data_IF_740009547916
#
_entry.id   IF_740009547916
#
_cell.length_a   1.000
_cell.length_b   1.000
_cell.length_c   1.000
_cell.angle_alpha   90.00
_cell.angle_beta   90.00
_cell.angle_gamma   90.00
#
_symmetry.space_group_name_H-M   'P 1'
#
loop_
_entity.id
_entity.type
_entity.pdbx_description
1 polymer ?
#
# COMPACT_ATOMS: atom_id res chain seq x y z
N UNK A 1 -20.14 -24.90 -24.77
CA UNK A 1 -21.33 -24.02 -25.70
C UNK A 1 -21.07 -23.10 -25.58
N UNK A 2 -20.57 -21.84 -26.25
CA UNK A 2 -20.07 -20.34 -26.61
C UNK A 2 -21.70 -20.38 -27.44
N UNK A 3 -22.56 -19.43 -26.87
CA UNK A 3 -23.99 -18.98 -27.56
C UNK A 3 -22.99 -18.03 -28.66
N UNK A 4 -23.69 -18.39 -29.96
CA UNK A 4 -23.18 -17.18 -31.30
C UNK A 4 -23.75 -15.75 -30.42
N UNK A 5 -22.36 -14.79 -30.96
CA UNK A 5 -22.90 -13.15 -30.34
C UNK A 5 -23.81 -12.97 -31.66
N UNK A 6 -25.18 -12.26 -30.96
CA UNK A 6 -26.26 -11.96 -31.50
C UNK A 6 -25.70 -10.59 -32.43
N UNK A 7 -25.25 -10.92 -33.94
CA UNK A 7 -25.50 -9.67 -34.21
C UNK A 7 -26.09 -8.36 -34.27
N UNK A 8 -25.72 -7.51 -33.82
CA UNK A 8 -26.37 -6.28 -33.16
C UNK A 8 -26.99 -5.66 -34.58
N UNK A 9 -28.27 -5.22 -34.90
CA UNK A 9 -29.40 -4.58 -35.41
C UNK A 9 -28.76 -3.13 -36.02
N UNK A 10 -28.57 -2.15 -36.58
CA UNK A 10 -28.49 -1.01 -37.10
C UNK A 10 -29.04 0.14 -36.16
N UNK A 11 -30.20 -0.19 -35.46
CA UNK A 11 -30.52 0.66 -34.75
C UNK A 11 -30.20 0.50 -33.08
N UNK A 12 -29.62 -0.62 -32.26
CA UNK A 12 -29.07 -1.21 -31.40
C UNK A 12 -27.88 -0.19 -31.22
N UNK A 13 -27.18 0.00 -32.75
CA UNK A 13 -25.43 0.18 -33.14
C UNK A 13 -26.07 1.99 -32.64
N UNK A 14 -27.28 2.65 -32.95
CA UNK A 14 -27.65 3.83 -33.55
C UNK A 14 -27.50 4.00 -31.28
N UNK A 15 -28.61 3.32 -31.19
CA UNK A 15 -28.57 3.28 -29.70
C UNK A 15 -27.42 3.34 -28.29
N UNK A 16 -26.38 3.10 -28.48
CA UNK A 16 -25.00 2.88 -28.43
C UNK A 16 -24.22 3.97 -28.46
N UNK A 17 -24.42 4.34 -29.69
CA UNK A 17 -23.60 5.49 -30.56
C UNK A 17 -24.16 6.29 -29.45
N UNK A 18 -24.96 7.01 -28.84
CA UNK A 18 -25.80 7.86 -28.02
C UNK A 18 -24.89 8.24 -26.89
N UNK A 19 -24.32 6.74 -26.50
CA UNK A 19 -23.29 6.75 -24.88
C UNK A 19 -22.02 7.03 -25.28
N UNK A 20 -21.65 6.86 -26.39
CA UNK A 20 -20.19 7.61 -26.77
C UNK A 20 -20.10 8.80 -26.81
N UNK A 21 -19.65 9.51 -26.20
CA UNK A 21 -19.27 10.73 -25.93
C UNK A 21 -18.66 11.39 -27.05
N UNK A 22 -18.74 12.44 -27.69
CA UNK A 22 -18.25 12.86 -28.86
C UNK A 22 -16.38 12.80 -28.81
N UNK A 23 -15.96 13.17 -27.49
CA UNK A 23 -15.13 13.17 -27.08
C UNK A 23 -13.79 12.09 -27.56
N UNK A 24 -14.47 10.57 -27.37
CA UNK A 24 -14.08 9.27 -27.66
C UNK A 24 -14.03 8.97 -28.91
N UNK A 25 -14.71 9.64 -29.99
CA UNK A 25 -14.95 9.75 -31.35
C UNK A 25 -13.47 10.50 -31.99
N UNK A 26 -12.72 10.81 -31.08
CA UNK A 26 -11.45 11.64 -31.42
C UNK A 26 -10.40 10.59 -30.90
N UNK A 27 -10.76 9.36 -30.48
CA UNK A 27 -8.98 8.31 -30.41
C UNK A 27 -9.06 8.05 -31.91
N UNK A 28 -8.08 9.01 -32.49
CA UNK A 28 -8.25 7.83 -33.97
C UNK A 28 -7.13 6.60 -33.88
N UNK A 29 -7.16 6.26 -34.81
CA UNK A 29 -6.81 4.43 -34.44
C UNK A 29 -5.10 4.50 -33.84
N UNK A 30 -4.29 5.43 -33.98
CA UNK A 30 -3.09 6.07 -33.34
C UNK A 30 -2.80 6.13 -32.12
N UNK A 31 -3.91 6.54 -31.58
CA UNK A 31 -3.73 6.43 -29.67
C UNK A 31 -3.83 5.32 -29.28
N UNK A 32 -5.19 4.43 -29.60
CA UNK A 32 -5.38 3.28 -29.69
C UNK A 32 -3.98 2.13 -29.44
N UNK A 33 -3.63 2.07 -31.03
CA UNK A 33 -1.74 1.44 -30.98
C UNK A 33 -0.98 2.09 -29.61
N UNK A 34 -0.87 3.13 -29.25
CA UNK A 34 -0.07 3.68 -28.51
C UNK A 34 -0.70 3.75 -27.47
N UNK A 35 -1.79 3.43 -26.88
CA UNK A 35 -2.46 2.94 -25.25
C UNK A 35 -1.96 1.21 -25.43
N UNK A 36 -2.29 0.63 -26.48
CA UNK A 36 -1.81 -0.94 -26.39
C UNK A 36 -0.92 -1.01 -26.26
N UNK A 37 0.24 -0.45 -26.81
CA UNK A 37 2.28 -0.41 -26.59
C UNK A 37 2.36 -0.24 -25.56
N UNK A 38 1.93 1.01 -24.79
CA UNK A 38 2.48 1.62 -23.44
C UNK A 38 1.79 0.23 -22.69
N UNK A 39 1.04 -0.35 -22.67
CA UNK A 39 0.57 -1.44 -21.67
C UNK A 39 1.13 -2.82 -21.66
N UNK A 40 1.68 -3.17 -22.91
CA UNK A 40 2.19 -4.05 -23.30
C UNK A 40 4.05 -3.72 -23.02
N UNK A 41 4.28 -2.69 -23.10
CA UNK A 41 6.00 -2.22 -22.46
C UNK A 41 5.60 -2.15 -21.15
N UNK A 42 4.83 -1.10 -20.47
CA UNK A 42 4.55 -1.86 -18.80
C UNK A 42 4.26 -3.42 -18.15
N UNK A 43 4.28 -4.13 -19.01
CA UNK A 43 3.86 -5.32 -18.75
C UNK A 43 5.21 -5.84 -18.69
N UNK A 44 6.44 -5.44 -19.77
CA UNK A 44 7.19 -6.12 -20.43
C UNK A 44 8.36 -5.66 -19.07
N UNK A 45 8.32 -4.14 -18.56
CA UNK A 45 9.29 -3.81 -17.49
C UNK A 45 8.73 -4.48 -16.23
N UNK A 46 7.87 -4.56 -16.25
CA UNK A 46 7.29 -5.12 -14.41
C UNK A 46 7.72 -6.65 -14.94
N UNK A 47 8.21 -7.66 -16.00
CA UNK A 47 8.83 -8.71 -15.93
C UNK A 47 9.97 -8.66 -15.81
N UNK A 48 10.56 -7.69 -16.58
CA UNK A 48 12.50 -7.42 -16.25
C UNK A 48 12.75 -6.90 -15.46
N UNK A 49 12.22 -6.20 -14.67
CA UNK A 49 12.67 -5.41 -13.53
C UNK A 49 12.23 -6.15 -11.95
N UNK A 50 10.97 -6.38 -12.23
CA UNK A 50 10.32 -7.20 -11.03
C UNK A 50 10.08 -6.33 -9.84
N UNK A 51 9.68 -5.23 -9.83
CA UNK A 51 8.99 -4.63 -8.88
C UNK A 51 8.26 -5.26 -7.91
N UNK A 52 7.74 -6.14 -8.43
CA UNK A 52 6.68 -6.79 -7.29
C UNK A 52 6.45 -8.21 -8.42
N UNK A 53 6.20 -9.09 -7.50
CA UNK A 53 5.88 -10.44 -8.53
C UNK A 53 4.13 -11.09 -7.31
N UNK A 54 3.68 -11.97 -8.38
CA UNK A 54 2.70 -12.56 -7.64
C UNK A 54 2.43 -13.19 -6.35
N UNK A 55 1.56 -12.70 -5.68
CA UNK A 55 1.84 -12.93 -4.30
C UNK A 55 1.91 -11.91 -2.94
N UNK A 56 2.70 -10.48 -3.39
CA UNK A 56 3.43 -9.41 -3.05
C UNK A 56 2.04 -8.65 -2.84
N UNK A 57 2.37 -8.24 -1.57
CA UNK A 57 1.31 -6.75 -1.60
C UNK A 57 1.88 -5.52 -1.87
N UNK A 58 1.47 -4.72 -2.84
CA UNK A 58 1.82 -3.58 -3.33
C UNK A 58 0.93 -2.09 -2.90
N UNK A 59 1.42 -1.49 -2.72
CA UNK A 59 0.94 -0.07 -2.38
C UNK A 59 1.38 0.96 -2.98
N UNK A 60 0.20 2.29 -4.07
CA UNK A 60 0.87 3.34 -4.32
C UNK A 60 0.45 4.67 -3.36
N UNK A 61 1.59 5.26 -3.28
CA UNK A 61 1.01 6.92 -2.37
C UNK A 61 0.33 7.56 -3.48
N UNK A 62 0.37 7.86 -4.81
CA UNK A 62 0.27 8.44 -5.31
C UNK A 62 -1.37 7.88 -6.12
N UNK A 63 -1.77 6.75 -5.52
CA UNK A 63 -3.06 6.25 -6.58
C UNK A 63 -3.87 5.39 -5.12
N UNK A 64 -4.68 5.36 -5.53
CA UNK A 64 -5.70 3.99 -4.58
C UNK A 64 -6.04 2.74 -5.05
N UNK A 65 -4.25 2.58 -4.93
CA UNK A 65 -3.70 1.43 -5.57
C UNK A 65 -3.11 0.68 -3.94
N UNK A 66 -4.15 -0.24 -3.63
CA UNK A 66 -3.04 -1.53 -2.64
C UNK A 66 -4.37 -2.32 -2.56
N UNK A 67 -3.17 -3.80 -2.53
CA UNK A 67 -3.59 -4.86 -2.20
C UNK A 67 -2.67 -5.99 -2.44
N UNK A 68 -2.57 -7.46 -2.57
CA UNK A 68 -1.55 -8.31 -2.81
C UNK A 68 -2.32 -8.98 -4.73
N UNK A 69 -0.89 -8.85 -5.08
CA UNK A 69 -0.85 -9.25 -6.82
C UNK A 69 -1.19 -10.78 -6.86
N UNK A 70 -2.32 -10.59 -7.81
CA UNK A 70 -3.05 -12.03 -8.13
C UNK A 70 -2.65 -13.07 -9.59
N UNK A 71 -2.50 -11.66 -10.34
CA UNK A 71 -1.90 -11.94 -12.01
C UNK A 71 -1.29 -10.69 -11.95
N UNK A 72 -0.45 -11.39 -13.18
CA UNK A 72 0.06 -10.22 -13.83
C UNK A 72 -0.03 -10.76 -15.36
N UNK A 73 -0.69 -10.07 -15.94
CA UNK A 73 -1.48 -10.34 -17.52
C UNK A 73 -0.32 -9.53 -18.41
N UNK A 74 -0.59 -10.11 -19.21
CA UNK A 74 0.49 -8.60 -20.74
C UNK A 74 -0.37 -7.44 -20.57
N UNK A 75 -1.91 -6.78 -19.93
CA UNK A 75 -2.29 -5.60 -20.30
C UNK A 75 -2.66 -5.30 -19.12
N UNK A 76 -2.80 -6.02 -18.20
CA UNK A 76 -3.56 -5.87 -16.90
C UNK A 76 -2.82 -6.43 -16.13
N UNK A 77 -2.61 -5.84 -14.68
CA UNK A 77 -2.51 -7.04 -13.55
C UNK A 77 -3.37 -6.65 -12.31
N UNK A 78 -4.12 -8.12 -11.71
CA UNK A 78 -4.95 -7.97 -10.75
C UNK A 78 -4.60 -8.15 -9.70
N UNK A 79 -5.43 -7.48 -8.89
CA UNK A 79 -4.41 -6.89 -7.32
C UNK A 79 -6.10 -7.30 -6.38
N UNK A 80 -5.60 -7.85 -5.70
CA UNK A 80 -6.71 -8.16 -4.43
C UNK A 80 -6.74 -7.01 -3.03
N UNK A 81 -7.98 -6.28 -3.33
CA UNK A 81 -7.64 -5.76 -2.29
C UNK A 81 -8.05 -6.29 -0.85
N UNK A 82 -7.95 -5.39 0.68
CA UNK A 82 -7.89 -5.92 1.64
C UNK A 82 -9.50 -6.23 2.03
N UNK A 83 -10.59 -5.68 1.59
CA UNK A 83 -12.17 -6.21 1.55
C UNK A 83 -12.45 -6.88 0.29
N UNK A 84 -11.06 -7.69 -0.14
CA UNK A 84 -11.61 -8.86 -1.40
C UNK A 84 -11.77 -8.54 -2.43
N UNK A 85 -11.93 -7.52 -3.06
CA UNK A 85 -12.63 -6.96 -4.50
C UNK A 85 -11.06 -7.06 -4.78
N UNK A 86 -11.25 -7.57 -6.63
CA UNK A 86 -10.69 -7.34 -7.55
C UNK A 86 -10.46 -6.26 -8.06
N UNK A 87 -8.95 -5.41 -8.01
CA UNK A 87 -8.87 -4.07 -8.81
C UNK A 87 -7.84 -4.36 -10.04
N UNK A 88 -8.04 -4.20 -11.18
CA UNK A 88 -7.85 -3.84 -12.40
C UNK A 88 -6.94 -2.96 -12.94
N UNK A 89 -5.80 -2.94 -12.46
CA UNK A 89 -4.92 -1.98 -13.07
C UNK A 89 -4.17 -2.07 -14.79
N UNK A 90 -4.13 -1.18 -15.35
CA UNK A 90 -3.44 -1.54 -16.73
C UNK A 90 -2.09 -1.37 -16.68
N UNK A 91 -1.23 -1.84 -16.97
CA UNK A 91 0.24 -2.38 -16.70
C UNK A 91 0.81 -0.97 -17.37
N UNK A 92 0.58 -0.38 -18.19
CA UNK A 92 0.95 1.58 -18.38
C UNK A 92 1.51 2.01 -17.28
N UNK A 93 0.36 2.08 -15.75
CA UNK A 93 0.33 2.97 -14.99
C UNK A 93 1.23 2.60 -14.04
N UNK A 94 1.70 1.48 -13.60
CA UNK A 94 3.05 1.55 -12.74
C UNK A 94 4.03 1.61 -13.34
N UNK A 95 4.36 2.64 -14.67
CA UNK A 95 5.73 2.80 -15.57
C UNK A 95 5.15 4.31 -14.63
N UNK A 96 4.33 4.76 -14.32
CA UNK A 96 4.39 5.95 -14.14
C UNK A 96 3.78 6.80 -12.36
N UNK A 97 3.80 5.77 -11.65
CA UNK A 97 3.37 5.82 -10.56
C UNK A 97 4.97 5.59 -9.26
N UNK A 98 4.35 5.91 -8.28
CA UNK A 98 5.57 5.19 -6.82
C UNK A 98 4.54 3.77 -6.20
N UNK A 99 5.63 3.22 -6.27
CA UNK A 99 4.77 1.97 -5.66
C UNK A 99 6.23 1.48 -4.80
N UNK A 100 5.37 1.69 -3.76
CA UNK A 100 5.99 0.59 -2.27
C UNK A 100 5.97 -1.06 -2.53
N UNK A 101 6.48 -1.62 -2.05
CA UNK A 101 6.32 -3.42 -1.81
C UNK A 101 6.42 -3.83 -0.48
N UNK A 102 5.61 -3.65 0.36
CA UNK A 102 5.22 -4.20 1.96
C UNK A 102 6.26 -5.39 2.09
N UNK A 103 5.63 -6.21 1.31
CA UNK A 103 5.99 -7.96 1.18
C UNK A 103 7.03 -8.09 1.02
N UNK A 104 8.55 -7.04 0.94
CA UNK A 104 9.88 -6.70 0.36
C UNK A 104 10.20 -5.73 1.97
N UNK A 105 9.61 -5.43 2.94
CA UNK A 105 10.29 -4.91 3.87
C UNK A 105 11.05 -5.66 4.77
N UNK A 106 12.10 -4.36 5.84
CA UNK A 106 12.78 -5.81 6.48
C UNK A 106 12.63 -5.35 7.60
N UNK A 107 12.16 -4.80 8.46
CA UNK A 107 11.36 -4.41 9.45
C UNK A 107 9.79 -3.68 9.69
N UNK A 108 8.95 -3.98 10.56
CA UNK A 108 8.40 -3.16 10.42
C UNK A 108 7.99 -1.88 11.95
N UNK A 109 7.97 -0.71 11.44
CA UNK A 109 7.96 0.09 12.67
C UNK A 109 6.44 0.10 13.34
N UNK A 110 7.20 0.52 14.79
CA UNK A 110 5.95 1.10 15.78
C UNK A 110 6.44 2.71 15.30
N UNK A 111 5.43 3.32 15.60
CA UNK A 111 5.48 4.85 15.92
C UNK A 111 4.49 5.39 16.53
N UNK A 112 4.23 4.96 17.86
CA UNK A 112 3.37 5.55 18.66
C UNK A 112 3.52 6.52 19.81
N UNK A 113 2.49 7.42 19.86
CA UNK A 113 2.41 8.46 21.37
C UNK A 113 1.63 8.00 22.35
N UNK A 114 2.04 7.97 23.29
CA UNK A 114 1.47 7.56 24.77
C UNK A 114 1.43 8.30 25.59
N UNK A 115 0.87 8.78 26.32
CA UNK A 115 0.28 10.27 27.21
C UNK A 115 0.33 9.89 28.70
N UNK A 116 0.58 10.91 29.26
CA UNK A 116 1.00 11.11 30.70
C UNK A 116 -0.13 11.86 31.43
N UNK A 117 -0.27 11.39 32.67
CA UNK A 117 -1.19 12.97 32.83
C UNK A 117 -0.32 13.89 33.98
N UNK A 118 -0.76 15.16 33.62
CA UNK A 118 -0.32 16.34 34.30
C UNK A 118 0.33 16.12 35.81
N UNK A 119 -0.71 15.43 36.57
CA UNK A 119 -0.39 14.90 37.78
C UNK A 119 0.98 14.18 37.92
N UNK A 120 1.20 13.20 36.98
CA UNK A 120 2.11 12.48 36.81
C UNK A 120 3.66 13.34 36.23
N UNK A 121 3.94 14.34 36.20
CA UNK A 121 4.36 15.49 35.37
C UNK A 121 5.85 14.75 36.09
N UNK A 122 5.85 14.74 36.90
CA UNK A 122 7.66 14.57 37.90
C UNK A 122 8.19 13.51 37.29
N UNK A 123 7.12 12.10 37.03
CA UNK A 123 7.86 11.05 36.54
C UNK A 123 7.72 11.21 35.19
N UNK A 124 7.34 11.84 34.38
CA UNK A 124 8.03 11.38 32.52
C UNK A 124 9.57 11.03 32.28
N UNK A 125 10.01 11.42 33.31
CA UNK A 125 11.30 10.94 32.90
C UNK A 125 11.75 9.83 33.14
N UNK A 126 11.41 9.26 34.21
CA UNK A 126 11.26 7.92 34.79
C UNK A 126 10.61 6.71 33.76
N UNK A 127 9.74 7.53 33.22
CA UNK A 127 8.52 6.61 32.62
C UNK A 127 9.33 6.17 31.32
N UNK A 128 9.95 7.53 30.67
CA UNK A 128 11.02 7.29 29.56
C UNK A 128 12.18 6.35 29.24
N UNK A 129 12.83 6.48 30.46
CA UNK A 129 13.51 5.72 30.74
C UNK A 129 13.58 4.21 30.82
N UNK A 130 12.55 3.89 31.48
CA UNK A 130 11.97 2.78 31.91
C UNK A 130 11.50 2.28 30.56
N UNK A 131 10.57 3.18 30.14
CA UNK A 131 10.42 2.16 28.33
C UNK A 131 11.24 1.89 27.26
N UNK A 132 12.44 3.09 27.54
CA UNK A 132 13.79 3.12 26.34
C UNK A 132 14.07 1.27 27.39
N UNK A 133 14.66 1.49 28.06
CA UNK A 133 15.68 0.36 28.96
C UNK A 133 14.35 -1.16 28.51
N UNK A 134 13.55 -1.61 28.69
CA UNK A 134 12.47 -2.13 28.31
C UNK A 134 12.36 -2.60 26.79
N UNK A 135 12.32 -1.39 26.00
CA UNK A 135 12.55 -1.84 24.03
C UNK A 135 13.84 -2.23 24.18
N UNK A 136 14.67 -1.83 24.41
CA UNK A 136 16.00 -2.51 24.44
C UNK A 136 16.65 -3.38 24.46
N UNK A 137 16.15 -4.46 25.49
CA UNK A 137 16.13 -5.64 26.18
C UNK A 137 15.04 -6.40 25.67
N UNK A 138 14.09 -6.20 24.48
CA UNK A 138 13.32 -7.28 24.37
C UNK A 138 13.37 -7.37 22.75
N UNK A 139 13.12 -8.65 22.79
CA UNK A 139 13.85 -9.94 21.95
C UNK A 139 13.23 -9.63 20.60
N UNK A 140 11.73 -9.18 20.68
CA UNK A 140 10.95 -8.91 19.75
C UNK A 140 11.93 -7.65 18.72
N UNK A 141 12.40 -6.75 19.44
CA UNK A 141 12.53 -5.30 18.69
C UNK A 141 14.46 -5.63 18.35
N UNK A 142 14.15 -5.14 16.98
CA UNK A 142 15.46 -5.10 16.11
C UNK A 142 16.33 -3.62 16.92
N UNK A 143 17.33 -4.48 17.83
CA UNK A 143 18.51 -3.02 18.14
C UNK A 143 19.64 -2.43 17.71
N UNK A 144 19.33 -3.06 16.01
CA UNK A 144 20.53 -2.43 15.65
C UNK A 144 19.82 -1.08 14.26
N UNK A 145 18.93 -1.16 14.83
CA UNK A 145 17.92 -0.41 14.48
C UNK A 145 17.37 0.76 15.29
N UNK A 146 16.96 2.58 14.70
CA UNK A 146 17.03 3.45 15.23
C UNK A 146 15.60 2.98 16.45
N UNK A 147 16.03 3.39 18.04
CA UNK A 147 15.50 3.09 18.99
C UNK A 147 15.23 4.85 19.70
N UNK A 148 13.98 5.35 19.56
CA UNK A 148 13.93 6.75 20.15
C UNK A 148 12.43 6.62 21.01
N UNK A 149 12.63 6.47 22.17
CA UNK A 149 11.43 7.23 23.45
C UNK A 149 11.97 8.51 24.14
N UNK A 150 10.93 9.11 23.49
CA UNK A 150 11.18 10.51 23.81
C UNK A 150 9.71 11.77 24.52
N UNK A 151 9.92 12.49 25.28
CA UNK A 151 9.10 13.53 25.69
C UNK A 151 9.02 14.36 23.58
N UNK A 152 7.54 14.64 23.80
CA UNK A 152 7.05 15.49 22.70
C UNK A 152 6.17 16.91 22.94
N UNK A 153 5.61 16.76 23.39
CA UNK A 153 4.41 17.16 23.10
C UNK A 153 3.42 18.07 24.91
N UNK A 154 3.25 19.23 24.96
CA UNK A 154 2.45 19.21 25.94
C UNK A 154 1.23 19.84 25.35
N UNK A 155 0.37 18.43 25.76
CA UNK A 155 -1.28 18.32 25.25
C UNK A 155 -1.92 19.21 25.55
N UNK A 156 -3.56 18.57 25.54
CA UNK A 156 -4.75 19.85 26.18
C UNK A 156 -4.92 19.37 27.61
N UNK A 157 -4.35 17.42 27.67
CA UNK A 157 -4.83 17.29 28.87
C UNK A 157 -3.88 15.68 29.38
N UNK A 158 -2.33 16.02 28.25
CA UNK A 158 -1.65 14.93 28.45
C UNK A 158 0.05 15.60 28.01
N UNK A 159 1.02 14.68 28.63
CA UNK A 159 1.88 15.22 28.55
C UNK A 159 2.76 13.78 27.48
N UNK A 160 2.66 14.01 26.27
CA UNK A 160 2.87 12.98 25.37
C UNK A 160 4.09 13.14 25.14
N UNK A 161 4.87 11.34 24.99
CA UNK A 161 6.10 11.09 24.70
C UNK A 161 5.66 9.65 23.52
N UNK A 162 6.76 9.98 22.23
CA UNK A 162 6.29 8.92 21.61
C UNK A 162 7.79 7.99 21.58
N UNK A 163 7.18 6.81 21.40
CA UNK A 163 8.15 5.75 20.82
C UNK A 163 7.77 5.22 19.69
N UNK A 164 9.36 4.92 18.70
CA UNK A 164 9.83 4.89 17.57
C UNK A 164 10.80 3.46 17.65
N UNK A 165 10.52 2.59 16.68
CA UNK A 165 11.35 1.73 16.79
C UNK A 165 11.16 0.62 15.69
N UNK A 166 11.97 -0.61 15.63
CA UNK A 166 11.45 -1.71 14.79
C UNK A 166 11.40 -2.73 14.87
N UNK A 167 10.29 -3.69 14.66
CA UNK A 167 10.23 -5.22 15.05
C UNK A 167 11.26 -5.87 14.08
N UNK A 168 11.61 -7.11 14.63
CA UNK A 168 12.57 -8.25 13.75
C UNK A 168 11.60 -9.01 12.81
N UNK A 169 10.07 -8.83 13.31
CA UNK A 169 9.15 -9.61 12.36
C UNK A 169 8.52 -8.81 11.08
N UNK A 170 8.72 -9.25 10.08
CA UNK A 170 7.51 -8.74 9.14
C UNK A 170 5.92 -8.65 8.86
N UNK A 171 5.73 -10.09 9.67
CA UNK A 171 4.58 -10.53 9.79
C UNK A 171 3.73 -9.51 10.40
N UNK A 172 2.03 -9.78 9.75
CA UNK A 172 1.34 -8.59 9.85
C UNK A 172 0.70 -8.86 11.46
N UNK A 173 0.39 -10.40 11.39
CA UNK A 173 -0.50 -10.80 12.71
C UNK A 173 0.55 -10.60 14.15
N UNK A 174 1.82 -11.55 13.95
CA UNK A 174 3.05 -11.17 14.48
C UNK A 174 3.06 -9.63 15.37
N UNK A 175 3.53 -9.02 13.97
CA UNK A 175 3.78 -7.69 14.29
C UNK A 175 2.51 -6.69 15.28
N UNK A 176 1.53 -7.31 15.43
CA UNK A 176 0.43 -6.75 16.00
C UNK A 176 0.36 -7.47 17.55
N UNK A 177 0.64 -8.45 17.44
CA UNK A 177 1.14 -8.99 19.20
C UNK A 177 2.25 -8.22 19.54
N UNK A 178 3.53 -7.82 18.66
CA UNK A 178 4.12 -7.29 19.51
C UNK A 178 4.15 -5.82 20.00
N UNK A 179 3.41 -5.20 18.79
CA UNK A 179 2.92 -3.68 19.22
C UNK A 179 1.84 -3.86 20.59
N UNK A 180 1.31 -4.76 20.84
CA UNK A 180 -0.17 -4.90 21.75
C UNK A 180 1.45 -5.09 22.99
N UNK A 181 2.33 -5.89 23.13
CA UNK A 181 2.98 -5.99 24.31
C UNK A 181 3.45 -5.02 24.74
N UNK A 182 4.27 -3.78 23.79
CA UNK A 182 4.67 -3.00 24.05
C UNK A 182 4.15 -1.98 24.36
N UNK A 183 3.00 -1.61 24.20
CA UNK A 183 2.03 -0.54 24.76
C UNK A 183 1.16 -1.11 26.12
#
# INVERSE_FOLDING_TARGET
MLSPMKELNQNELDQYAKYFHPDMMGMTGTNLQVAMLANFFGGLVIYLDRPFAVGDWIRSPDRDIEGTVEKIGWRLTIIRTFDSRPLYVPNSVFSNIALENPSRMRNRRIYETIGIRYADADKVKVIVDDVRSMLSEDEDIDSSKTLIVNFNTFASSSLDFFVYTFTKTTNWIEFHGVKQKVL
#
